data_IF_627227432057
#
_entry.id   IF_627227432057
#
_cell.length_a   1.000
_cell.length_b   1.000
_cell.length_c   1.000
_cell.angle_alpha   90.00
_cell.angle_beta   90.00
_cell.angle_gamma   90.00
#
_symmetry.space_group_name_H-M   'P 1'
#
loop_
_entity.id
_entity.type
_entity.pdbx_description
1 polymer ?
#
# COMPACT_ATOMS: atom_id res chain seq x y z
N UNK A 1 18.72 14.20 -1.22
CA UNK A 1 17.76 13.96 -2.74
C UNK A 1 18.36 14.71 -3.21
N UNK A 2 18.99 15.72 -3.53
CA UNK A 2 19.67 16.30 -4.21
C UNK A 2 20.86 16.08 -5.16
N UNK A 3 21.42 15.20 -3.84
CA UNK A 3 22.83 13.96 -4.29
C UNK A 3 22.32 13.00 -4.79
N UNK A 4 21.33 11.84 -4.49
CA UNK A 4 21.24 11.19 -4.88
C UNK A 4 21.64 10.18 -6.28
N UNK A 5 21.98 9.32 -6.57
CA UNK A 5 22.86 8.53 -7.70
C UNK A 5 21.33 7.91 -8.56
N UNK A 6 21.24 8.57 -9.69
CA UNK A 6 20.22 7.84 -10.56
C UNK A 6 18.68 8.72 -10.67
N UNK A 7 18.01 8.39 -11.52
CA UNK A 7 17.03 9.21 -12.37
C UNK A 7 16.09 9.62 -11.41
N UNK A 8 15.35 8.79 -9.99
CA UNK A 8 14.10 9.04 -9.84
C UNK A 8 14.25 7.65 -9.05
N UNK A 9 14.06 8.56 -7.07
CA UNK A 9 13.91 8.04 -6.03
C UNK A 9 12.48 7.17 -6.21
N UNK A 10 12.15 6.36 -6.23
CA UNK A 10 10.59 5.43 -5.95
C UNK A 10 11.00 4.87 -4.34
N UNK A 11 9.56 5.82 -3.92
CA UNK A 11 9.66 5.28 -2.48
C UNK A 11 8.67 4.54 -2.53
N UNK A 12 9.19 3.05 -2.02
CA UNK A 12 8.23 2.32 -1.11
C UNK A 12 7.72 2.55 -0.08
N UNK A 13 5.67 2.11 -0.44
CA UNK A 13 5.09 2.53 0.92
C UNK A 13 5.41 1.27 1.91
N UNK A 14 4.80 1.39 3.02
CA UNK A 14 4.33 0.26 4.12
C UNK A 14 3.56 -0.58 3.55
N UNK A 15 4.40 -1.88 3.26
CA UNK A 15 2.93 -3.24 2.09
C UNK A 15 2.93 -4.63 3.03
N UNK A 16 2.20 -4.48 3.85
CA UNK A 16 2.28 -6.42 4.78
C UNK A 16 1.43 -6.81 3.55
N UNK A 17 2.71 -8.26 3.27
CA UNK A 17 1.76 -9.12 2.62
C UNK A 17 2.16 -10.96 3.47
N UNK A 18 1.14 -11.30 3.79
CA UNK A 18 0.83 -12.74 4.73
C UNK A 18 2.19 -12.57 5.49
N UNK A 19 2.78 -13.54 5.33
CA UNK A 19 3.69 -14.06 5.94
C UNK A 19 5.26 -13.87 5.57
N UNK A 20 5.78 -12.40 4.48
CA UNK A 20 6.42 -12.44 4.04
C UNK A 20 7.74 -11.72 5.45
N UNK A 21 7.00 -11.41 5.69
CA UNK A 21 7.82 -10.86 7.54
C UNK A 21 7.28 -11.26 7.99
N UNK A 22 7.88 -11.66 9.46
CA UNK A 22 7.35 -11.75 10.69
C UNK A 22 7.16 -10.37 11.20
N UNK A 23 7.56 -9.16 11.03
CA UNK A 23 6.47 -8.14 11.28
C UNK A 23 5.09 -7.88 10.70
N UNK A 24 4.78 -8.71 10.06
CA UNK A 24 3.14 -8.80 9.90
C UNK A 24 2.22 -9.24 10.65
N UNK A 25 2.94 -10.03 11.61
CA UNK A 25 1.92 -10.99 12.10
C UNK A 25 2.21 -9.85 13.82
N UNK A 26 2.97 -9.07 13.40
CA UNK A 26 2.47 -7.80 14.78
C UNK A 26 1.91 -6.56 14.03
N UNK A 27 1.66 -6.61 12.93
CA UNK A 27 0.71 -5.52 12.49
C UNK A 27 -0.38 -6.30 12.68
N UNK A 28 -1.20 -7.28 12.15
CA UNK A 28 -2.05 -8.12 12.12
C UNK A 28 -2.61 -8.04 13.73
N UNK A 29 -1.78 -8.41 14.84
CA UNK A 29 -1.79 -8.41 16.02
C UNK A 29 -2.41 -6.93 16.79
N UNK A 30 -1.97 -6.02 16.10
CA UNK A 30 -2.18 -4.18 16.40
C UNK A 30 -3.50 -3.93 15.78
N UNK A 31 -4.08 -4.90 14.93
CA UNK A 31 -5.34 -4.36 14.01
C UNK A 31 -4.89 -3.24 13.34
N UNK A 32 -3.79 -3.53 12.44
CA UNK A 32 -2.78 -1.97 11.97
C UNK A 32 -2.99 -2.06 9.92
N UNK A 33 -3.70 -3.61 9.77
CA UNK A 33 -3.83 -3.71 7.98
C UNK A 33 -4.96 -3.59 8.04
N UNK A 34 -5.12 -2.99 6.76
CA UNK A 34 -6.44 -2.88 6.01
C UNK A 34 -6.41 -4.26 4.73
N UNK A 35 -8.20 -3.91 4.24
CA UNK A 35 -8.44 -5.59 4.15
C UNK A 35 -7.94 -5.31 1.83
N UNK A 36 -7.12 -4.74 1.72
CA UNK A 36 -6.83 -4.12 0.26
C UNK A 36 -7.03 -5.16 -0.28
N UNK A 37 -7.57 -5.38 -1.72
CA UNK A 37 -7.19 -6.59 -2.41
C UNK A 37 -5.81 -6.57 -2.87
N UNK A 38 -5.96 -8.05 -3.36
CA UNK A 38 -4.45 -8.05 -3.83
C UNK A 38 -3.97 -7.08 -4.61
N UNK A 39 -5.00 -6.94 -5.91
CA UNK A 39 -4.70 -5.81 -6.86
C UNK A 39 -4.07 -4.33 -6.71
N UNK A 40 -3.77 -4.16 -5.06
CA UNK A 40 -3.52 -2.95 -4.56
C UNK A 40 -2.49 -3.02 -3.94
N UNK A 41 -2.09 -4.58 -3.59
CA UNK A 41 -0.36 -4.82 -3.38
C UNK A 41 0.50 -4.46 -3.59
N UNK A 42 0.61 -3.21 -4.04
CA UNK A 42 2.30 -3.18 -5.13
C UNK A 42 2.78 -1.65 -4.32
N UNK A 43 4.40 -2.25 -3.73
CA UNK A 43 4.71 -1.39 -3.16
C UNK A 43 5.02 0.40 -3.48
N UNK A 44 3.99 0.60 -4.31
CA UNK A 44 4.38 1.73 -4.91
C UNK A 44 3.27 3.02 -4.53
N UNK A 45 1.95 2.26 -5.18
CA UNK A 45 0.85 3.18 -4.64
C UNK A 45 0.04 3.34 -3.86
N UNK A 46 -0.62 1.92 -3.45
CA UNK A 46 -1.29 1.14 -2.43
C UNK A 46 -0.18 1.29 -0.86
N UNK A 47 -0.90 1.46 0.72
CA UNK A 47 -0.13 1.06 1.56
C UNK A 47 -1.22 0.55 2.30
N UNK A 48 -1.40 -0.53 2.60
CA UNK A 48 -2.19 -1.43 3.49
C UNK A 48 -1.81 -1.35 5.22
N UNK A 49 -0.46 -0.64 5.89
CA UNK A 49 -0.45 -1.04 6.99
C UNK A 49 -0.37 0.67 7.54
N UNK A 50 -1.68 0.70 8.67
CA UNK A 50 -2.03 2.10 9.61
C UNK A 50 -1.05 2.26 9.95
N UNK A 51 -0.83 3.98 10.09
CA UNK A 51 0.59 4.33 10.58
C UNK A 51 0.40 4.49 12.31
N UNK A 52 1.30 4.27 13.37
CA UNK A 52 1.41 4.48 14.66
C UNK A 52 1.27 5.71 15.32
N UNK A 53 2.08 7.05 14.02
CA UNK A 53 2.69 8.02 14.65
C UNK A 53 1.89 9.06 13.64
N UNK A 54 1.13 8.59 12.79
CA UNK A 54 0.84 9.60 11.54
C UNK A 54 -0.77 9.05 11.64
N UNK A 55 -1.75 10.48 11.33
CA UNK A 55 -3.00 9.92 10.44
C UNK A 55 -2.58 9.46 9.17
N UNK A 56 -3.74 9.39 8.81
CA UNK A 56 -3.56 9.39 7.00
C UNK A 56 -3.43 10.17 5.96
N UNK A 57 -4.14 11.54 6.82
CA UNK A 57 -3.97 12.65 5.88
C UNK A 57 -2.75 13.23 6.11
N UNK A 58 -2.27 13.68 6.95
CA UNK A 58 -0.65 13.96 7.62
C UNK A 58 0.27 13.00 6.74
N UNK A 59 0.12 11.31 6.63
CA UNK A 59 1.30 10.39 5.91
C UNK A 59 0.93 11.14 4.02
N UNK A 60 -0.08 11.38 3.83
CA UNK A 60 -0.56 11.47 2.41
C UNK A 60 0.45 13.35 2.17
N UNK A 61 0.04 14.12 2.98
CA UNK A 61 0.45 15.16 2.78
C UNK A 61 1.87 14.90 2.77
N UNK A 62 3.04 14.54 3.47
CA UNK A 62 4.26 14.51 3.85
C UNK A 62 4.60 13.86 2.28
N UNK A 63 4.15 12.64 1.87
CA UNK A 63 4.76 11.83 0.38
C UNK A 63 4.27 13.08 -0.84
N UNK A 64 3.26 13.77 -0.90
CA UNK A 64 2.61 14.61 -2.32
C UNK A 64 3.93 15.55 -1.75
N UNK A 65 4.33 15.81 -0.63
CA UNK A 65 5.36 16.94 -0.51
C UNK A 65 6.73 16.71 -0.94
N UNK A 66 6.62 15.35 -0.06
CA UNK A 66 8.15 14.61 -0.81
C UNK A 66 8.21 14.42 -2.62
N UNK A 67 7.35 13.74 -3.08
CA UNK A 67 6.85 13.89 -4.38
C UNK A 67 7.19 14.83 -5.12
N UNK A 68 6.32 15.95 -4.61
CA UNK A 68 6.63 17.09 -5.38
C UNK A 68 7.87 17.58 -5.29
N UNK A 69 8.79 18.06 -4.39
CA UNK A 69 10.07 18.12 -4.22
C UNK A 69 11.28 17.67 -5.13
N UNK A 70 10.69 16.04 -4.81
CA UNK A 70 11.65 15.47 -5.92
C UNK A 70 11.46 15.42 -7.05
N UNK A 71 10.04 15.56 -7.90
CA UNK A 71 9.94 16.38 -9.35
C UNK A 71 10.08 17.60 -9.57
N UNK A 72 11.07 18.48 -8.89
CA UNK A 72 10.69 19.78 -8.92
C UNK A 72 12.22 20.08 -10.00
N UNK A 73 11.62 21.18 -11.13
CA UNK A 73 12.97 21.51 -11.78
C UNK A 73 14.46 21.93 -10.87
N UNK A 74 14.00 22.43 -9.72
CA UNK A 74 15.25 22.52 -8.58
C UNK A 74 15.96 21.23 -8.41
N UNK A 75 15.49 20.50 -7.93
CA UNK A 75 15.77 19.08 -7.07
C UNK A 75 16.14 18.19 -9.07
N UNK A 76 15.56 18.09 -10.02
CA UNK A 76 16.26 17.58 -10.91
C UNK A 76 17.39 17.77 -11.48
N UNK A 77 17.58 19.16 -11.52
CA UNK A 77 18.66 19.95 -11.75
C UNK A 77 19.75 20.17 -11.18
N UNK A 78 19.73 19.79 -9.50
CA UNK A 78 20.88 19.75 -8.52
C UNK A 78 21.40 18.27 -9.02
N UNK A 79 20.40 17.33 -9.12
CA UNK A 79 20.83 15.82 -9.29
C UNK A 79 21.55 15.65 -10.60
N UNK A 80 20.86 16.73 -11.48
CA UNK A 80 21.86 16.75 -12.81
C UNK A 80 22.84 16.65 -12.80
N UNK A 81 23.46 17.87 -12.41
CA UNK A 81 24.81 18.33 -11.83
C UNK A 81 25.42 17.77 -11.09
N UNK A 82 24.76 17.04 -9.83
CA UNK A 82 25.59 15.62 -9.16
C UNK A 82 25.96 14.38 -10.15
N UNK A 83 25.24 14.30 -11.37
CA UNK A 83 25.41 12.66 -11.74
C UNK A 83 26.57 13.44 -13.24
N UNK A 84 27.86 12.56 -13.35
CA UNK A 84 28.96 12.14 -14.11
C UNK A 84 28.66 11.44 -15.60
N UNK A 85 27.52 11.08 -15.48
CA UNK A 85 27.62 10.30 -16.99
C UNK A 85 26.32 10.18 -17.49
N UNK A 86 26.62 10.39 -19.42
CA UNK A 86 25.78 11.46 -20.35
C UNK A 86 24.45 10.40 -20.32
N UNK A 87 24.44 9.31 -20.44
CA UNK A 87 23.36 8.18 -21.21
C UNK A 87 22.10 8.21 -20.54
N UNK A 88 22.16 7.92 -18.80
CA UNK A 88 21.61 7.88 -17.87
C UNK A 88 20.49 8.73 -18.10
N UNK A 89 20.71 10.37 -18.38
CA UNK A 89 19.68 11.71 -17.79
C UNK A 89 18.83 11.63 -18.91
N UNK A 90 18.56 11.05 -20.03
CA UNK A 90 17.18 11.12 -20.60
C UNK A 90 16.29 10.36 -20.48
N UNK A 91 16.65 8.97 -19.99
CA UNK A 91 15.66 8.16 -19.47
C UNK A 91 15.04 8.83 -17.86
N UNK A 92 15.94 9.35 -17.76
CA UNK A 92 15.72 10.10 -16.01
C UNK A 92 14.49 10.64 -15.99
N UNK A 93 14.43 12.13 -17.09
CA UNK A 93 13.82 12.84 -17.20
C UNK A 93 12.66 12.35 -18.35
N UNK A 94 12.31 11.95 -18.88
CA UNK A 94 10.79 11.13 -19.65
C UNK A 94 10.50 10.09 -18.35
N UNK A 95 11.18 9.27 -17.94
CA UNK A 95 10.19 8.87 -16.36
C UNK A 95 9.70 9.91 -15.59
N UNK A 96 10.55 10.77 -15.10
CA UNK A 96 10.22 11.78 -14.22
C UNK A 96 9.03 12.31 -14.72
N UNK A 97 8.43 12.72 -15.99
CA UNK A 97 7.71 13.58 -16.63
C UNK A 97 6.33 12.65 -17.08
N UNK A 98 6.92 10.80 -16.86
CA UNK A 98 5.60 10.26 -17.41
C UNK A 98 4.33 9.88 -16.25
N UNK A 99 3.50 8.84 -16.28
CA UNK A 99 2.79 8.43 -15.58
C UNK A 99 3.18 7.82 -13.83
N UNK A 100 4.56 7.75 -13.44
CA UNK A 100 5.60 7.41 -12.55
C UNK A 100 5.84 8.25 -11.88
N UNK A 101 5.70 9.64 -12.35
CA UNK A 101 5.91 11.13 -11.04
C UNK A 101 4.78 11.66 -11.48
N UNK A 102 4.26 12.10 -12.74
CA UNK A 102 2.94 12.97 -12.19
C UNK A 102 1.69 12.23 -11.75
N UNK A 103 1.76 10.91 -12.46
CA UNK A 103 0.50 10.16 -12.39
C UNK A 103 -0.05 9.56 -11.07
N UNK A 104 1.61 9.24 -10.24
CA UNK A 104 1.44 9.00 -9.10
C UNK A 104 1.41 10.13 -7.93
N UNK A 105 1.26 11.19 -8.12
CA UNK A 105 1.48 12.75 -7.37
C UNK A 105 -0.07 12.81 -7.60
N UNK A 106 -0.84 13.06 -9.14
CA UNK A 106 -2.29 13.05 -8.94
C UNK A 106 -3.05 11.68 -8.35
N UNK A 107 -2.63 10.49 -8.22
CA UNK A 107 -3.22 9.56 -7.17
C UNK A 107 -3.25 9.53 -5.91
N UNK A 108 -2.27 10.36 -5.32
CA UNK A 108 -1.85 10.81 -3.83
C UNK A 108 -2.48 11.86 -3.56
N UNK A 109 -2.51 13.12 -4.55
CA UNK A 109 -3.60 14.09 -4.51
C UNK A 109 -4.95 13.93 -4.20
N UNK A 110 -5.19 12.89 -5.09
CA UNK A 110 -6.57 12.31 -5.34
C UNK A 110 -7.39 11.41 -3.85
N UNK A 111 -6.74 10.81 -3.65
CA UNK A 111 -6.08 10.24 -2.89
C UNK A 111 -6.55 11.01 -1.04
N UNK A 112 -5.33 11.85 -0.75
CA UNK A 112 -5.98 12.79 0.17
C UNK A 112 -6.90 13.85 0.30
N UNK A 113 -7.73 14.18 -1.15
CA UNK A 113 -8.76 14.87 -0.99
C UNK A 113 -10.20 13.91 -0.76
N UNK A 114 -9.93 13.16 -1.08
CA UNK A 114 -11.16 11.68 -0.62
C UNK A 114 -11.44 11.10 0.75
N UNK A 115 -9.89 12.10 1.17
CA UNK A 115 -9.80 11.23 3.12
C UNK A 115 -10.61 12.49 3.45
N UNK A 116 -10.51 13.78 2.66
CA UNK A 116 -11.14 14.70 3.45
C UNK A 116 -13.28 14.56 2.95
N UNK A 117 -13.07 14.49 1.85
CA UNK A 117 -14.37 14.06 1.16
C UNK A 117 -15.47 13.37 1.29
N UNK A 118 -14.60 12.04 1.34
CA UNK A 118 -15.59 10.98 1.27
C UNK A 118 -15.42 10.31 2.30
N UNK A 119 -16.81 10.22 2.95
CA UNK A 119 -17.09 9.13 4.06
C UNK A 119 -16.66 7.90 3.95
N UNK A 120 -17.35 7.44 2.84
CA UNK A 120 -16.63 5.75 2.53
C UNK A 120 -15.28 5.48 2.32
N UNK A 121 -14.50 6.12 1.77
CA UNK A 121 -13.08 6.29 2.41
C UNK A 121 -12.25 6.43 3.15
N UNK A 122 -12.69 7.28 4.18
CA UNK A 122 -12.68 7.67 5.42
C UNK A 122 -13.10 6.72 6.19
N UNK A 123 -13.92 5.64 6.16
CA UNK A 123 -14.16 4.84 6.96
C UNK A 123 -13.80 3.53 6.89
N UNK A 124 -13.17 3.32 5.42
CA UNK A 124 -12.53 2.11 5.37
C UNK A 124 -10.80 2.17 5.79
N UNK A 125 -10.53 3.77 5.85
CA UNK A 125 -9.27 3.65 6.30
C UNK A 125 -8.58 3.41 7.66
N UNK A 126 -10.28 3.96 8.24
CA UNK A 126 -10.16 3.81 9.60
C UNK A 126 -10.49 2.76 10.13
N UNK A 127 -10.78 1.65 9.30
CA UNK A 127 -11.14 0.08 9.44
C UNK A 127 -12.51 0.11 10.13
N UNK A 128 -13.57 0.98 9.76
CA UNK A 128 -14.75 0.71 10.78
C UNK A 128 -15.92 -0.10 9.42
N UNK A 129 -15.14 -0.57 8.65
CA UNK A 129 -15.89 -1.09 7.58
C UNK A 129 -15.03 -1.59 6.87
N UNK A 130 -14.86 -3.14 6.17
CA UNK A 130 -14.21 -4.21 5.36
C UNK A 130 -14.54 -4.04 3.45
N UNK A 131 -16.07 -2.77 3.57
CA UNK A 131 -16.57 -2.47 2.23
C UNK A 131 -15.98 -2.08 1.47
N UNK A 132 -14.92 -2.33 0.27
CA UNK A 132 -13.99 -1.69 -0.20
C UNK A 132 -14.95 -0.52 -1.02
N UNK A 133 -14.15 0.77 -1.05
CA UNK A 133 -14.67 2.19 -1.41
C UNK A 133 -14.91 2.05 -3.48
N UNK A 134 -16.22 2.36 -3.65
CA UNK A 134 -16.55 2.48 -5.42
C UNK A 134 -14.81 3.05 -5.82
N UNK A 135 -14.08 4.10 -5.32
CA UNK A 135 -12.88 4.40 -5.83
C UNK A 135 -11.86 3.74 -6.27
N UNK A 136 -12.08 2.43 -5.15
CA UNK A 136 -10.99 1.36 -5.68
C UNK A 136 -11.35 0.38 -6.59
N UNK A 137 -12.77 0.01 -6.40
CA UNK A 137 -13.63 -0.68 -7.35
C UNK A 137 -13.56 -0.58 -8.73
N UNK A 138 -13.61 0.70 -8.93
CA UNK A 138 -13.52 1.52 -10.14
C UNK A 138 -12.49 1.69 -10.87
N UNK A 139 -11.50 1.86 -9.81
CA UNK A 139 -10.08 1.71 -11.02
C UNK A 139 -9.64 -0.12 -11.18
N UNK A 140 -10.04 -1.54 -10.16
CA UNK A 140 -10.00 -2.09 -10.86
C UNK A 140 -10.74 -2.65 -12.51
N UNK A 141 -11.87 -2.48 -11.81
CA UNK A 141 -13.04 -2.43 -12.72
C UNK A 141 -11.82 -1.62 -14.56
N UNK A 142 -11.19 -0.36 -14.23
CA UNK A 142 -10.64 0.07 -15.47
C UNK A 142 -9.60 -0.76 -15.95
N UNK A 143 -9.04 -1.11 -14.81
CA UNK A 143 -7.56 -1.93 -15.11
C UNK A 143 -7.63 -3.24 -15.72
N UNK A 144 -8.70 -3.79 -15.25
CA UNK A 144 -8.99 -5.14 -15.96
C UNK A 144 -9.89 -5.54 -17.14
N UNK A 145 -10.83 -4.10 -17.61
CA UNK A 145 -11.28 -3.56 -18.49
C UNK A 145 -12.55 -5.02 -19.30
N UNK A 146 -12.36 -5.61 -20.21
CA UNK A 146 -13.44 -6.45 -20.77
C UNK A 146 -13.19 -7.93 -19.54
N UNK A 147 -11.89 -7.69 -19.07
CA UNK A 147 -11.59 -9.38 -18.31
C UNK A 147 -12.58 -9.40 -16.71
N UNK A 148 -12.96 -7.75 -16.56
CA UNK A 148 -13.97 -7.74 -15.43
C UNK A 148 -14.87 -8.84 -14.88
N UNK A 149 -15.79 -8.72 -16.37
CA UNK A 149 -17.04 -9.76 -16.13
C UNK A 149 -16.77 -11.30 -15.59
N UNK A 150 -14.94 -11.62 -15.83
CA UNK A 150 -14.46 -13.42 -15.42
C UNK A 150 -14.57 -12.72 -14.08
N UNK A 151 -13.80 -11.87 -13.40
CA UNK A 151 -13.71 -11.47 -11.68
C UNK A 151 -14.76 -12.53 -11.22
N UNK A 152 -14.16 -13.20 -10.10
CA UNK A 152 -14.89 -14.16 -9.20
C UNK A 152 -15.25 -13.22 -8.31
N UNK A 153 -16.62 -12.91 -8.07
CA UNK A 153 -17.37 -12.22 -6.81
C UNK A 153 -16.13 -11.68 -5.38
N UNK A 154 -15.58 -12.73 -5.10
CA UNK A 154 -15.01 -12.62 -3.86
C UNK A 154 -13.21 -12.07 -4.24
N UNK A 155 -12.86 -12.39 -5.57
CA UNK A 155 -11.53 -11.57 -6.32
C UNK A 155 -10.83 -10.11 -4.98
N UNK A 156 -12.37 -9.83 -4.92
CA UNK A 156 -11.97 -7.98 -4.15
C UNK A 156 -11.93 -8.41 -2.45
N UNK A 157 -12.29 -9.53 -2.12
CA UNK A 157 -12.30 -9.40 -0.63
C UNK A 157 -10.56 -9.98 -0.37
N UNK A 158 -10.42 -9.53 0.52
CA UNK A 158 -9.03 -9.73 1.37
C UNK A 158 -9.28 -9.95 2.52
N UNK A 159 -9.07 -11.02 3.45
CA UNK A 159 -9.02 -11.08 4.66
C UNK A 159 -7.55 -10.89 5.57
N UNK A 160 -7.36 -9.36 6.03
CA UNK A 160 -6.35 -9.09 6.65
C UNK A 160 -5.75 -9.65 7.53
N UNK A 161 -6.27 -10.45 8.32
CA UNK A 161 -5.82 -11.13 9.59
C UNK A 161 -5.37 -12.89 9.30
N UNK A 162 -5.37 -13.43 8.09
CA UNK A 162 -5.71 -14.86 7.66
C UNK A 162 -4.30 -14.96 8.49
N UNK A 163 -3.28 -14.29 8.17
CA UNK A 163 -1.72 -14.84 9.25
C UNK A 163 -2.17 -14.94 10.44
N UNK A 164 -2.64 -14.33 10.94
CA UNK A 164 -2.49 -13.91 12.46
C UNK A 164 -3.59 -15.29 12.91
N UNK A 165 -4.65 -15.78 12.62
CA UNK A 165 -5.61 -16.80 12.66
C UNK A 165 -4.77 -18.07 12.37
N UNK A 166 -4.11 -18.07 11.50
CA UNK A 166 -2.98 -19.28 11.20
C UNK A 166 -2.39 -19.54 12.17
N UNK A 167 -1.72 -18.58 12.68
CA UNK A 167 -0.37 -19.02 13.78
C UNK A 167 -1.45 -19.66 15.52
N UNK A 168 -2.27 -18.90 15.16
CA UNK A 168 -3.49 -19.27 16.49
C UNK A 168 -4.05 -20.62 16.80
N UNK A 169 -4.17 -20.89 15.25
CA UNK A 169 -4.69 -22.41 15.32
C UNK A 169 -3.44 -23.14 15.51
N UNK A 170 -2.60 -22.86 15.38
CA UNK A 170 -1.47 -23.80 15.22
C UNK A 170 -0.47 -23.97 16.55
N UNK A 171 -0.88 -23.19 17.49
CA UNK A 171 -0.37 -22.89 18.63
C UNK A 171 -0.65 -23.91 19.69
N UNK A 172 0.35 -24.37 20.38
CA UNK A 172 0.05 -25.75 21.06
C UNK A 172 -1.21 -26.11 22.50
N UNK A 173 -1.79 -24.31 22.43
CA UNK A 173 -3.12 -24.13 23.20
C UNK A 173 -4.08 -25.26 23.21
N UNK A 174 -4.61 -25.51 21.30
CA UNK A 174 -5.53 -26.60 21.29
C UNK A 174 -5.47 -27.51 21.18
N UNK A 175 -3.78 -28.55 21.18
CA UNK A 175 -3.80 -29.60 20.70
C UNK A 175 -4.01 -30.48 22.47
N UNK A 176 -3.72 -29.74 23.66
CA UNK A 176 -4.20 -29.81 24.98
C UNK A 176 -5.65 -30.21 25.30
N UNK A 177 -7.10 -29.73 24.63
CA UNK A 177 -8.41 -30.21 25.08
C UNK A 177 -8.16 -31.59 24.10
N UNK A 178 -7.68 -32.06 23.37
CA UNK A 178 -7.75 -33.32 22.54
C UNK A 178 -6.95 -34.82 23.00
N UNK A 179 -6.48 -34.44 24.46
CA UNK A 179 -5.87 -35.28 24.86
C UNK A 179 -6.08 -36.03 26.40
N UNK A 180 -7.02 -34.40 27.01
CA UNK A 180 -7.71 -34.99 28.17
C UNK A 180 -9.18 -35.62 27.96
N UNK A 181 -9.77 -35.68 27.31
CA UNK A 181 -10.77 -36.77 26.62
C UNK A 181 -10.81 -38.34 26.45
N UNK A 182 -9.22 -38.89 26.59
CA UNK A 182 -9.35 -40.93 26.04
C UNK A 182 -8.32 -40.84 27.75
N UNK A 183 -8.17 -39.98 28.65
CA UNK A 183 -8.10 -40.66 30.39
C UNK A 183 -8.71 -40.95 30.86
N UNK A 184 -9.98 -41.09 30.92
CA UNK A 184 -11.35 -41.43 31.59
C UNK A 184 -12.22 -42.46 30.68
N UNK A 185 -11.49 -43.85 31.01
CA UNK A 185 -12.87 -44.84 30.20
C UNK A 185 -11.69 -46.07 31.08
#
# INVERSE_FOLDING_TARGET
MDLTPGAFPGYSLLSAFGRAAPLNLQYQRANRVLPFPFHFLDNNHAMNVKLKNYSWRDFYDRVIGLTEYTFSWRAIINRFRATRTMIPRWMNVVRAVSSEGFGRLAYYAELRRRLDADPHVQRYFDQETTELPAFYVDQVRNDLGPLWEWLPADALYHDPHAYLTLEEEQSPKTLEHVDNGLAAS
#
